data_IF_576628877756
#
_entry.id   IF_576628877756
#
_cell.length_a   1.000
_cell.length_b   1.000
_cell.length_c   1.000
_cell.angle_alpha   90.00
_cell.angle_beta   90.00
_cell.angle_gamma   90.00
#
_symmetry.space_group_name_H-M   'P 1'
#
loop_
_entity.id
_entity.type
_entity.pdbx_description
1 polymer ?
#
# COMPACT_ATOMS: atom_id res chain seq x y z
N UNK A 1 -5.90 -24.22 -14.07
CA UNK A 1 -6.71 -22.71 -14.36
C UNK A 1 -5.67 -21.52 -13.99
N UNK A 2 -4.60 -21.58 -13.06
CA UNK A 2 -3.92 -20.42 -13.15
C UNK A 2 -2.58 -20.08 -13.98
N UNK A 3 -2.36 -21.00 -15.01
CA UNK A 3 -1.21 -20.63 -16.24
C UNK A 3 -2.02 -19.83 -17.10
N UNK A 4 -3.25 -19.83 -17.24
CA UNK A 4 -4.20 -18.80 -18.13
C UNK A 4 -4.02 -18.01 -17.70
N UNK A 5 -4.20 -17.13 -16.48
CA UNK A 5 -4.56 -16.17 -15.84
C UNK A 5 -3.32 -15.44 -16.49
N UNK A 6 -2.18 -15.74 -16.01
CA UNK A 6 -0.86 -15.33 -15.81
C UNK A 6 -0.44 -14.85 -17.29
N UNK A 7 -0.84 -15.37 -18.71
CA UNK A 7 -0.32 -14.94 -20.00
C UNK A 7 -1.59 -13.92 -20.12
N UNK A 8 -3.29 -14.31 -20.36
CA UNK A 8 -3.58 -13.39 -20.53
C UNK A 8 -3.88 -11.80 -19.71
N UNK A 9 -3.09 -11.66 -18.99
CA UNK A 9 -2.98 -10.17 -18.09
C UNK A 9 -2.18 -9.41 -18.41
N UNK A 10 -0.90 -9.66 -18.63
CA UNK A 10 0.00 -9.01 -19.88
C UNK A 10 -0.52 -8.55 -21.23
N UNK A 11 -0.72 -9.45 -22.00
CA UNK A 11 -1.56 -9.08 -23.15
C UNK A 11 -2.63 -7.82 -23.12
N UNK A 12 -3.62 -8.25 -22.12
CA UNK A 12 -4.86 -7.20 -22.18
C UNK A 12 -4.35 -6.14 -21.85
N UNK A 13 -3.22 -6.00 -21.01
CA UNK A 13 -2.69 -4.88 -20.40
C UNK A 13 -2.05 -3.64 -21.61
N UNK A 14 -1.53 -4.62 -22.62
CA UNK A 14 -0.72 -4.29 -23.72
C UNK A 14 -1.80 -3.45 -24.77
N UNK A 15 -2.52 -4.28 -24.94
CA UNK A 15 -3.71 -3.63 -25.69
C UNK A 15 -4.53 -2.09 -24.41
N UNK A 16 -4.38 -1.71 -24.13
CA UNK A 16 -4.97 -0.81 -23.18
C UNK A 16 -3.79 0.26 -22.93
N UNK A 17 -2.13 0.12 -23.29
CA UNK A 17 -1.42 0.96 -23.02
C UNK A 17 -1.54 2.44 -24.02
N UNK A 18 -1.62 2.10 -24.93
CA UNK A 18 -1.82 3.49 -25.55
C UNK A 18 -2.64 4.61 -25.55
N UNK A 19 -3.82 4.07 -24.78
CA UNK A 19 -5.24 4.43 -24.31
C UNK A 19 -4.68 5.25 -22.77
N UNK A 20 -4.23 4.34 -22.04
CA UNK A 20 -3.30 4.94 -21.15
C UNK A 20 -2.30 5.73 -21.17
N UNK A 21 -1.41 5.83 -21.90
CA UNK A 21 -0.54 6.95 -22.41
C UNK A 21 -1.28 8.63 -23.19
N UNK A 22 -2.32 8.01 -23.89
CA UNK A 22 -3.63 9.14 -24.10
C UNK A 22 -3.47 10.00 -22.50
N UNK A 23 -3.57 8.98 -21.26
CA UNK A 23 -4.63 9.63 -20.54
C UNK A 23 -4.11 10.22 -19.51
N UNK A 24 -2.88 9.64 -19.75
CA UNK A 24 -1.59 10.55 -19.08
C UNK A 24 -1.06 11.61 -19.99
N UNK A 25 -0.99 11.98 -21.08
CA UNK A 25 -0.94 13.14 -21.44
C UNK A 25 -2.28 13.85 -21.67
N UNK A 26 -3.30 14.02 -21.52
CA UNK A 26 -4.26 14.90 -21.29
C UNK A 26 -4.56 15.11 -20.01
N UNK A 27 -4.30 14.18 -18.92
CA UNK A 27 -4.80 14.73 -17.89
C UNK A 27 -3.45 14.97 -16.64
N UNK A 28 -2.36 14.23 -16.85
CA UNK A 28 -0.73 14.07 -16.72
C UNK A 28 -1.17 12.70 -15.91
N UNK A 29 0.15 11.80 -14.97
CA UNK A 29 0.32 10.74 -14.81
C UNK A 29 0.02 10.51 -13.30
N UNK A 30 -0.53 11.60 -12.69
CA UNK A 30 -1.49 11.04 -11.22
C UNK A 30 -0.38 10.43 -10.48
N UNK A 31 -0.74 9.89 -9.28
CA UNK A 31 -0.13 9.88 -7.84
C UNK A 31 0.03 7.97 -7.54
N UNK A 32 0.65 7.07 -8.05
CA UNK A 32 0.27 5.92 -7.77
C UNK A 32 1.02 5.25 -6.36
N UNK A 33 -0.14 4.88 -5.55
CA UNK A 33 0.45 4.29 -4.38
C UNK A 33 1.21 2.68 -4.29
N UNK A 34 1.96 2.48 -4.50
CA UNK A 34 2.18 0.92 -4.19
C UNK A 34 1.79 0.27 -3.07
N UNK A 35 0.87 -1.15 -3.16
CA UNK A 35 0.85 -1.99 -1.85
C UNK A 35 1.73 -2.99 -1.68
N UNK A 36 2.48 -3.34 -0.85
CA UNK A 36 3.17 -4.50 -0.85
C UNK A 36 2.81 -4.88 0.70
N UNK A 37 3.09 -6.30 1.38
CA UNK A 37 3.00 -6.70 2.89
C UNK A 37 4.37 -7.34 3.02
N UNK A 38 5.03 -8.25 2.74
CA UNK A 38 5.95 -8.86 3.02
C UNK A 38 7.71 -8.71 1.88
N UNK A 39 8.51 -8.35 2.42
CA UNK A 39 9.73 -8.74 1.17
C UNK A 39 10.31 -10.01 1.71
N UNK A 40 10.43 -11.41 1.50
CA UNK A 40 11.13 -12.24 1.83
C UNK A 40 10.88 -13.74 0.78
N UNK A 41 12.06 -14.57 0.75
CA UNK A 41 12.06 -15.74 0.36
C UNK A 41 11.44 -16.85 1.31
N UNK A 42 11.59 -16.56 2.38
CA UNK A 42 11.26 -17.70 3.71
C UNK A 42 9.74 -17.80 3.59
N UNK A 43 8.78 -17.43 3.06
CA UNK A 43 7.38 -17.31 3.04
C UNK A 43 6.99 -18.00 1.24
N UNK A 44 6.51 -18.26 1.07
CA UNK A 44 5.74 -18.44 -0.41
C UNK A 44 4.67 -18.24 -0.50
N UNK A 45 3.91 -17.17 -0.30
CA UNK A 45 2.81 -16.27 -0.38
C UNK A 45 2.56 -15.91 -1.53
N UNK A 46 1.48 -15.23 -1.88
CA UNK A 46 1.15 -13.91 -3.54
C UNK A 46 1.03 -12.62 -3.14
N UNK A 47 1.83 -12.67 -1.71
CA UNK A 47 1.98 -11.30 -0.89
C UNK A 47 3.57 -10.89 -0.67
N UNK A 48 4.15 -12.46 -0.71
CA UNK A 48 5.82 -12.40 -0.30
C UNK A 48 6.41 -11.69 -1.45
N UNK A 49 6.95 -10.53 -1.83
CA UNK A 49 8.06 -10.60 -3.11
C UNK A 49 8.98 -10.53 -2.38
N UNK A 50 10.20 -11.50 -3.55
CA UNK A 50 11.24 -11.56 -3.56
C UNK A 50 12.24 -10.42 -2.94
N UNK A 51 13.41 -10.46 -2.35
CA UNK A 51 14.26 -9.23 -2.38
C UNK A 51 14.89 -8.71 -3.30
N UNK A 52 15.25 -9.83 -4.25
CA UNK A 52 15.63 -9.61 -5.78
C UNK A 52 14.60 -9.23 -6.28
N UNK A 53 13.56 -9.52 -6.39
CA UNK A 53 12.41 -8.32 -7.25
C UNK A 53 12.10 -7.05 -6.66
N UNK A 54 12.30 -7.49 -5.47
CA UNK A 54 11.69 -5.57 -4.77
C UNK A 54 12.96 -4.77 -5.00
N UNK A 55 14.64 -5.35 -4.95
CA UNK A 55 15.66 -4.50 -5.72
C UNK A 55 15.61 -4.12 -6.77
N UNK A 56 14.84 -4.72 -8.17
CA UNK A 56 14.93 -4.89 -9.29
C UNK A 56 13.83 -3.74 -9.49
N UNK A 57 12.78 -3.62 -8.82
CA UNK A 57 11.46 -2.97 -8.94
C UNK A 57 12.45 -1.41 -8.25
N UNK A 58 13.16 -1.36 -7.53
CA UNK A 58 13.35 -0.28 -6.96
C UNK A 58 14.30 0.67 -8.15
N UNK A 59 15.61 -0.69 -8.69
CA UNK A 59 16.09 0.32 -9.61
C UNK A 59 15.30 0.71 -10.93
N UNK A 60 14.12 0.33 -11.16
CA UNK A 60 13.25 0.31 -12.01
C UNK A 60 12.57 1.98 -12.08
N UNK A 61 12.22 2.17 -10.53
CA UNK A 61 11.75 3.51 -10.27
C UNK A 61 12.94 4.16 -10.75
N UNK A 62 14.08 4.57 -10.18
CA UNK A 62 15.45 4.99 -10.55
C UNK A 62 15.60 5.48 -12.14
N UNK A 63 15.55 4.37 -13.03
CA UNK A 63 15.80 4.37 -14.18
C UNK A 63 14.89 4.96 -14.90
N UNK A 64 13.34 5.07 -14.48
CA UNK A 64 12.19 5.59 -14.89
C UNK A 64 12.33 6.94 -14.36
N UNK A 65 12.96 7.35 -13.28
CA UNK A 65 12.82 9.09 -12.91
C UNK A 65 11.61 8.90 -12.43
N UNK A 66 11.18 8.12 -11.83
CA UNK A 66 9.85 8.26 -10.49
C UNK A 66 10.64 9.19 -9.35
N UNK A 67 9.27 10.15 -9.16
CA UNK A 67 9.60 10.96 -8.07
C UNK A 67 8.82 9.94 -7.15
N UNK A 68 9.67 9.39 -6.28
CA UNK A 68 8.91 8.51 -4.68
C UNK A 68 9.26 9.38 -3.49
N UNK A 69 7.54 9.95 -3.03
CA UNK A 69 7.26 10.88 -1.70
C UNK A 69 6.76 9.82 -1.26
N UNK A 70 6.28 10.64 0.00
CA UNK A 70 5.37 10.53 1.76
C UNK A 70 3.73 10.40 0.37
N UNK A 71 3.38 10.04 1.05
CA UNK A 71 1.88 10.04 1.52
C UNK A 71 1.49 12.09 1.26
N UNK A 72 1.57 12.44 2.28
CA UNK A 72 1.46 14.00 2.38
C UNK A 72 1.99 15.02 0.93
N UNK A 73 3.63 14.35 0.87
CA UNK A 73 3.93 14.96 -0.25
C UNK A 73 3.52 14.99 -1.84
N UNK A 74 3.30 13.51 -1.69
CA UNK A 74 1.82 13.41 -2.87
C UNK A 74 0.90 14.25 -3.36
N UNK A 75 0.37 14.03 -2.18
CA UNK A 75 -0.83 14.36 -2.24
C UNK A 75 -0.93 16.49 -2.40
N UNK A 76 0.08 16.42 -2.11
CA UNK A 76 0.12 18.19 -2.23
C UNK A 76 0.47 18.57 -3.34
N UNK A 77 1.48 17.35 -3.94
CA UNK A 77 2.11 17.98 -5.58
C UNK A 77 1.39 18.13 -6.72
N UNK A 78 2.40 18.76 -7.38
CA UNK A 78 1.43 18.88 -8.62
C UNK A 78 1.66 17.51 -9.60
N UNK A 79 0.27 17.21 -10.20
CA UNK A 79 0.28 15.91 -10.52
C UNK A 79 -0.51 16.10 -11.99
N UNK A 80 -0.67 17.24 -12.57
CA UNK A 80 -0.86 17.60 -13.93
C UNK A 80 -0.10 17.33 -14.89
N UNK A 81 -1.15 17.66 -16.04
CA UNK A 81 0.10 17.72 -17.50
C UNK A 81 1.73 18.19 -17.22
N UNK A 82 1.80 17.47 -17.87
CA UNK A 82 3.80 17.81 -17.60
C UNK A 82 4.99 17.55 -16.69
N UNK A 83 3.76 16.44 -15.36
CA UNK A 83 4.54 16.38 -14.09
C UNK A 83 5.03 15.32 -14.58
N UNK A 84 6.54 15.23 -13.73
CA UNK A 84 6.93 13.60 -13.69
C UNK A 84 5.91 12.70 -12.78
N UNK A 85 5.66 11.42 -12.75
CA UNK A 85 4.76 10.64 -12.19
C UNK A 85 5.87 10.65 -10.59
N UNK A 86 4.94 10.72 -9.96
CA UNK A 86 4.47 10.27 -8.57
C UNK A 86 4.13 9.27 -8.07
N UNK A 87 5.58 8.50 -6.96
CA UNK A 87 5.19 6.90 -6.64
C UNK A 87 5.13 7.07 -5.19
N UNK A 88 3.94 6.40 -4.45
CA UNK A 88 4.65 6.26 -2.69
C UNK A 88 4.44 4.88 -2.62
N UNK A 89 5.39 4.56 -1.51
CA UNK A 89 5.49 3.02 -1.31
C UNK A 89 5.02 2.53 -0.18
N UNK A 90 4.03 1.80 0.07
CA UNK A 90 3.86 1.26 1.40
C UNK A 90 3.40 -0.08 1.59
N UNK A 91 3.39 -0.36 2.46
CA UNK A 91 3.43 -1.63 3.10
C UNK A 91 2.40 -1.97 4.74
N UNK A 92 2.15 -2.72 4.45
CA UNK A 92 0.88 -3.21 5.47
C UNK A 92 1.13 -4.23 6.69
N UNK A 93 0.50 -4.39 7.78
CA UNK A 93 0.89 -5.22 8.68
C UNK A 93 2.09 -5.11 9.86
N UNK A 94 3.18 -4.93 9.36
CA UNK A 94 4.52 -4.80 10.31
C UNK A 94 5.20 -5.79 10.28
N UNK A 95 5.58 -6.24 9.46
CA UNK A 95 6.45 -7.64 9.56
C UNK A 95 7.74 -6.97 9.61
N UNK A 96 8.62 -7.57 10.48
CA UNK A 96 10.18 -7.66 10.60
C UNK A 96 11.54 -7.46 9.09
N UNK A 97 10.57 -8.31 8.56
CA UNK A 97 10.99 -8.43 6.95
C UNK A 97 11.33 -6.84 6.60
N UNK A 98 10.33 -6.09 6.85
CA UNK A 98 10.31 -4.41 6.50
C UNK A 98 11.74 -3.93 7.42
N UNK A 99 11.87 -4.05 8.13
CA UNK A 99 13.51 -3.37 9.23
C UNK A 99 13.91 -4.39 8.19
N UNK A 100 14.68 -5.53 8.23
CA UNK A 100 15.33 -6.56 8.16
C UNK A 100 15.73 -5.98 6.10
N UNK A 101 15.12 -6.08 5.74
CA UNK A 101 15.11 -6.40 3.94
C UNK A 101 15.10 -4.85 3.26
N UNK A 102 13.72 -4.27 3.53
CA UNK A 102 13.39 -3.65 2.50
C UNK A 102 13.61 -2.03 3.30
N UNK A 103 14.04 -1.87 4.30
CA UNK A 103 14.46 -0.57 4.92
C UNK A 103 16.25 -0.30 4.57
N UNK A 104 16.60 -1.12 4.59
CA UNK A 104 18.00 -0.86 4.20
C UNK A 104 18.23 -0.60 2.29
N UNK A 105 17.46 -0.89 1.53
CA UNK A 105 17.09 -0.98 0.41
C UNK A 105 16.39 0.62 -0.04
N UNK A 106 15.71 1.35 0.97
CA UNK A 106 15.10 2.12 0.39
C UNK A 106 16.10 3.13 1.19
N UNK A 107 16.69 3.24 2.33
CA UNK A 107 17.70 4.31 2.93
C UNK A 107 19.08 4.54 1.67
N UNK A 108 19.32 3.49 1.23
CA UNK A 108 20.29 3.41 0.14
C UNK A 108 20.42 4.40 -1.01
N UNK A 109 19.01 4.54 -1.50
CA UNK A 109 18.20 5.50 -2.27
C UNK A 109 17.62 6.42 -1.46
N UNK A 110 17.35 7.05 -0.62
CA UNK A 110 16.84 7.64 -0.04
C UNK A 110 15.37 7.97 -0.27
N UNK A 111 14.47 6.73 -0.06
CA UNK A 111 13.25 6.66 -0.64
C UNK A 111 12.35 6.72 0.67
N UNK A 112 11.15 7.54 0.10
CA UNK A 112 10.65 7.46 1.86
C UNK A 112 9.33 6.59 1.84
N UNK A 113 8.86 5.80 2.36
CA UNK A 113 7.61 5.00 2.33
C UNK A 113 6.63 5.03 3.76
N UNK A 114 6.07 4.18 3.85
CA UNK A 114 5.13 4.29 4.83
C UNK A 114 4.67 2.82 5.32
N UNK A 115 4.84 2.54 6.48
CA UNK A 115 4.52 1.05 7.02
C UNK A 115 3.00 1.32 8.26
N UNK A 116 2.37 0.54 7.70
CA UNK A 116 0.92 0.73 8.57
C UNK A 116 0.93 -0.44 9.51
N UNK A 117 1.04 -0.21 10.30
CA UNK A 117 1.06 -1.20 11.96
C UNK A 117 0.28 -1.95 12.67
N UNK A 118 0.29 -2.86 13.16
CA UNK A 118 -1.19 -3.46 13.69
C UNK A 118 -0.35 -3.49 15.29
N UNK A 119 -0.42 -3.01 15.85
CA UNK A 119 0.00 -2.64 17.70
C UNK A 119 -0.17 -4.16 18.23
N UNK A 120 -1.55 -4.16 18.70
CA UNK A 120 -1.13 -5.94 19.15
C UNK A 120 -0.70 -7.09 18.19
N UNK A 121 -0.11 -6.53 17.35
CA UNK A 121 0.64 -7.65 16.41
C UNK A 121 2.36 -7.36 16.77
N UNK A 122 2.52 -5.66 16.90
CA UNK A 122 3.62 -5.54 17.38
C UNK A 122 4.06 -6.04 19.27
N UNK A 123 2.92 -5.60 19.83
CA UNK A 123 3.20 -6.08 21.10
C UNK A 123 2.99 -7.32 21.46
N UNK A 124 3.00 -8.44 20.52
CA UNK A 124 2.71 -10.30 20.73
C UNK A 124 1.74 -10.72 21.28
N UNK A 125 0.55 -9.85 21.34
CA UNK A 125 -0.77 -10.11 21.92
C UNK A 125 -1.68 -11.04 20.88
N UNK A 126 -1.53 -10.79 19.34
CA UNK A 126 -2.12 -11.45 18.47
C UNK A 126 -0.67 -12.18 17.42
N UNK A 127 -1.30 -13.17 16.39
CA UNK A 127 -0.49 -13.48 15.39
C UNK A 127 -1.44 -13.40 14.07
N UNK A 128 -1.30 -12.51 12.96
CA UNK A 128 -1.93 -12.39 11.62
C UNK A 128 -2.47 -13.53 11.04
N UNK A 129 -3.55 -13.93 10.83
CA UNK A 129 -4.66 -14.98 10.36
C UNK A 129 -3.64 -15.77 9.40
N UNK A 130 -2.89 -14.77 8.65
CA UNK A 130 -2.79 -15.04 6.85
C UNK A 130 -1.41 -16.01 7.19
N UNK A 131 -0.15 -15.59 7.87
CA UNK A 131 0.69 -16.05 7.98
C UNK A 131 0.84 -17.42 9.04
N UNK A 132 -0.30 -17.71 9.90
CA UNK A 132 -0.17 -18.25 11.30
C UNK A 132 0.30 -19.87 10.84
N UNK A 133 -0.03 -20.78 9.81
CA UNK A 133 0.35 -21.68 9.40
C UNK A 133 0.92 -22.12 8.58
N UNK A 134 2.37 -20.82 8.44
CA UNK A 134 3.32 -21.24 7.31
C UNK A 134 4.48 -21.49 7.50
N UNK A 135 5.44 -21.83 7.29
CA UNK A 135 6.91 -21.84 8.13
C UNK A 135 7.95 -20.56 7.44
N UNK A 136 8.26 -20.64 8.48
CA UNK A 136 9.69 -19.26 8.14
C UNK A 136 8.77 -17.85 9.12
N UNK A 137 10.09 -17.03 9.12
CA UNK A 137 9.94 -15.70 10.10
C UNK A 137 8.24 -14.44 9.71
N UNK A 138 7.45 -14.66 10.81
CA UNK A 138 6.09 -14.41 10.71
C UNK A 138 6.17 -13.34 11.72
N UNK A 139 7.76 -12.61 12.34
CA UNK A 139 7.70 -12.12 13.73
C UNK A 139 7.23 -10.18 12.85
N UNK A 140 6.97 -9.77 13.93
CA UNK A 140 6.75 -8.29 13.59
C UNK A 140 7.67 -7.37 13.75
N UNK A 141 7.39 -6.28 13.38
CA UNK A 141 8.70 -5.19 14.03
C UNK A 141 8.92 -4.62 15.04
N UNK A 142 9.66 -4.47 15.89
CA UNK A 142 9.75 -3.95 17.13
C UNK A 142 9.22 -2.60 17.15
N UNK A 143 8.78 -1.68 18.60
CA UNK A 143 8.85 -0.33 18.81
C UNK A 143 10.11 0.76 18.54
N UNK A 144 10.80 0.08 18.73
CA UNK A 144 12.47 0.53 18.42
C UNK A 144 12.94 0.62 17.28
N UNK A 145 12.78 -0.70 16.34
CA UNK A 145 12.84 -0.27 14.75
C UNK A 145 11.88 0.46 14.63
N UNK A 146 10.68 0.69 14.64
CA UNK A 146 9.88 2.14 14.29
C UNK A 146 10.53 3.20 14.85
N UNK A 147 10.87 3.82 15.61
CA UNK A 147 11.28 5.10 16.19
C UNK A 147 12.69 5.10 15.51
N UNK A 148 13.55 4.27 15.06
CA UNK A 148 14.60 4.67 14.08
C UNK A 148 14.28 4.65 12.75
N UNK A 149 13.51 4.16 12.37
CA UNK A 149 13.11 4.08 10.21
C UNK A 149 11.84 5.62 10.48
N UNK A 150 11.72 5.57 11.67
CA UNK A 150 11.37 7.19 11.35
C UNK A 150 11.96 8.72 11.40
N UNK A 151 12.98 8.30 11.39
CA UNK A 151 14.27 9.11 11.89
C UNK A 151 14.56 9.77 10.24
N UNK A 152 14.63 8.15 9.78
CA UNK A 152 15.33 7.75 8.28
C UNK A 152 14.43 8.45 7.05
N UNK A 153 13.16 8.38 7.27
CA UNK A 153 12.01 8.96 6.85
C UNK A 153 11.18 7.85 6.04
N UNK A 154 10.83 7.08 6.66
CA UNK A 154 9.86 6.32 7.35
C UNK A 154 8.60 6.84 8.13
N UNK A 155 7.21 6.56 6.97
CA UNK A 155 5.83 7.09 8.04
C UNK A 155 5.47 5.92 8.39
N UNK A 156 5.19 6.39 9.79
CA UNK A 156 4.18 4.96 10.33
C UNK A 156 2.87 5.31 10.57
N UNK A 157 2.13 4.24 9.61
CA UNK A 157 0.59 4.82 10.02
C UNK A 157 0.17 3.73 10.29
N UNK A 158 -1.18 3.99 10.71
CA UNK A 158 -2.41 2.99 11.55
C UNK A 158 -2.69 1.85 10.94
N UNK A 159 -2.98 0.31 11.24
CA UNK A 159 -3.53 -0.64 10.43
C UNK A 159 -4.42 -1.49 11.13
N UNK A 160 -5.36 -0.59 12.01
CA UNK A 160 -6.43 -0.87 13.42
C UNK A 160 -5.66 -1.58 14.60
N UNK A 161 -6.41 -1.96 15.86
CA UNK A 161 -5.90 -2.52 17.00
C UNK A 161 -5.43 -3.95 16.28
N UNK A 162 -6.09 -4.34 15.82
CA UNK A 162 -6.44 -5.75 15.81
C UNK A 162 -6.39 -6.20 14.59
N UNK A 163 -5.91 -5.78 13.42
CA UNK A 163 -6.62 -6.32 11.99
C UNK A 163 -7.59 -7.13 11.63
N UNK A 164 -8.49 -6.91 12.89
CA UNK A 164 -10.32 -7.03 12.08
C UNK A 164 -10.93 -6.28 10.88
N UNK A 165 -11.46 -7.11 10.18
CA UNK A 165 -12.25 -6.25 9.07
C UNK A 165 -13.39 -5.49 9.80
N UNK A 166 -13.26 -4.29 10.17
CA UNK A 166 -13.55 -3.01 10.54
C UNK A 166 -15.69 -2.96 9.91
N UNK A 167 -15.47 -3.15 8.80
CA UNK A 167 -17.27 -3.37 8.23
C UNK A 167 -17.84 -3.90 9.19
N UNK A 168 -17.85 -4.99 9.89
CA UNK A 168 -18.74 -5.56 10.27
C UNK A 168 -18.85 -5.37 12.12
N UNK A 169 -17.90 -4.91 12.45
CA UNK A 169 -18.00 -4.00 14.11
C UNK A 169 -19.57 -2.82 14.55
N UNK A 170 -19.80 -3.10 15.50
CA UNK A 170 -20.21 -2.23 15.86
C UNK A 170 -19.26 -0.48 15.98
N UNK A 171 -20.63 0.38 15.96
CA UNK A 171 -19.30 1.48 16.40
C UNK A 171 -18.69 1.52 17.58
N UNK A 172 -18.65 1.44 18.72
CA UNK A 172 -17.84 1.36 19.63
C UNK A 172 -16.41 0.28 19.48
N UNK A 173 -16.57 -0.69 18.82
CA UNK A 173 -15.83 -1.85 18.41
C UNK A 173 -14.83 -0.43 17.51
N UNK A 174 -15.36 -0.40 16.46
CA UNK A 174 -14.52 0.35 15.57
C UNK A 174 -14.34 1.60 15.82
N UNK A 175 -14.58 2.57 16.85
CA UNK A 175 -14.08 3.21 17.39
C UNK A 175 -12.75 3.15 17.89
N UNK A 176 -12.97 2.03 18.57
CA UNK A 176 -11.69 1.57 19.59
C UNK A 176 -10.40 0.90 18.72
N UNK A 177 -10.63 0.52 17.56
CA UNK A 177 -10.12 -0.23 16.83
C UNK A 177 -9.22 1.15 15.45
N UNK A 178 -10.10 2.15 15.53
CA UNK A 178 -9.45 3.22 14.55
C UNK A 178 -8.72 3.88 16.04
N UNK A 179 -9.27 4.80 16.63
CA UNK A 179 -9.10 5.67 17.66
C UNK A 179 -7.64 4.95 18.77
N UNK A 180 -8.00 4.01 18.82
CA UNK A 180 -7.11 3.23 20.17
C UNK A 180 -6.07 2.68 19.31
N UNK A 181 -5.88 2.51 17.94
CA UNK A 181 -4.53 2.20 16.91
C UNK A 181 -3.50 3.46 17.30
N UNK A 182 -4.08 4.51 16.84
CA UNK A 182 -3.83 5.92 16.88
C UNK A 182 -2.59 6.06 18.72
N UNK A 183 -3.97 6.09 19.55
CA UNK A 183 -3.38 6.07 20.56
C UNK A 183 -2.24 5.34 21.07
N UNK A 184 -2.67 4.12 20.65
CA UNK A 184 -1.03 3.21 21.19
C UNK A 184 0.14 3.65 20.20
N UNK A 185 0.05 3.89 19.17
CA UNK A 185 1.04 4.16 17.99
C UNK A 185 1.98 5.60 18.84
N UNK A 186 0.48 6.63 19.16
CA UNK A 186 1.47 7.81 19.73
C UNK A 186 1.82 7.98 21.24
N UNK A 187 1.23 7.33 22.05
CA UNK A 187 2.33 6.75 23.26
C UNK A 187 3.50 6.03 23.27
N UNK A 188 3.66 5.03 22.38
CA UNK A 188 4.80 4.60 21.89
C UNK A 188 5.66 5.39 20.97
N UNK A 189 5.50 5.91 20.22
CA UNK A 189 6.57 6.58 19.41
C UNK A 189 6.42 8.46 19.44
N UNK A 190 6.11 8.68 20.25
CA UNK A 190 5.55 10.16 20.70
C UNK A 190 4.82 11.11 19.80
N UNK A 191 4.39 10.51 18.51
CA UNK A 191 3.65 11.28 17.81
C UNK A 191 2.17 10.28 17.10
N UNK A 192 1.18 11.01 16.96
CA UNK A 192 0.21 10.48 16.13
C UNK A 192 0.10 10.07 15.08
N UNK A 193 -0.13 8.79 14.48
CA UNK A 193 -0.15 8.40 13.24
C UNK A 193 -0.87 9.42 11.96
N UNK A 194 -0.50 9.94 10.97
CA UNK A 194 -1.74 10.90 10.30
C UNK A 194 -2.00 10.00 9.07
N UNK A 195 -1.92 8.67 9.02
CA UNK A 195 -2.53 7.97 8.06
C UNK A 195 -3.12 6.46 8.26
N UNK A 196 -4.20 6.27 7.52
CA UNK A 196 -4.64 4.98 7.83
C UNK A 196 -5.19 4.25 6.96
N UNK A 197 -4.60 2.51 7.29
CA UNK A 197 -5.24 1.68 6.21
C UNK A 197 -6.32 0.58 7.12
N UNK A 198 -7.22 0.70 5.87
CA UNK A 198 -8.11 -0.09 6.17
C UNK A 198 -7.96 -1.51 6.33
N UNK A 199 -8.37 -2.60 7.24
CA UNK A 199 -7.96 -4.14 7.36
C UNK A 199 -8.46 -4.33 6.28
N UNK A 200 -7.67 -5.52 5.13
CA UNK A 200 -8.47 -6.49 3.99
C UNK A 200 -8.75 -4.65 2.70
N UNK A 201 -8.63 -3.87 3.06
CA UNK A 201 -8.85 -2.46 2.08
C UNK A 201 -10.73 -2.42 2.10
N UNK A 202 -11.43 -3.13 3.30
CA UNK A 202 -12.79 -2.69 3.26
C UNK A 202 -13.27 -1.55 4.17
N UNK A 203 -14.30 -0.87 3.92
CA UNK A 203 -14.43 0.03 4.07
C UNK A 203 -16.10 0.86 3.81
N UNK A 204 -16.58 1.84 4.33
CA UNK A 204 -18.09 2.01 4.20
C UNK A 204 -17.93 3.42 4.34
N UNK A 205 -18.63 4.55 3.86
CA UNK A 205 -18.99 5.81 4.49
C UNK A 205 -18.90 6.34 5.75
N UNK A 206 -19.64 5.46 6.24
CA UNK A 206 -19.50 5.94 8.00
C UNK A 206 -18.34 5.38 8.16
N UNK A 207 -17.72 4.24 7.95
CA UNK A 207 -16.03 4.03 8.82
C UNK A 207 -14.98 5.09 7.99
N UNK A 208 -15.53 5.57 7.03
CA UNK A 208 -14.46 6.56 6.51
C UNK A 208 -14.48 7.98 7.05
N UNK A 209 -15.59 8.14 7.49
CA UNK A 209 -16.25 9.32 8.55
C UNK A 209 -15.39 9.38 9.75
N UNK A 210 -15.67 8.27 10.06
CA UNK A 210 -14.85 7.76 11.67
C UNK A 210 -13.69 7.79 11.96
N UNK A 211 -12.85 7.62 10.96
CA UNK A 211 -11.40 7.86 10.56
C UNK A 211 -11.07 8.87 10.67
N UNK A 212 -11.79 10.13 9.38
CA UNK A 212 -11.43 11.43 9.31
C UNK A 212 -11.66 12.51 10.64
N UNK A 213 -12.88 11.80 11.92
CA UNK A 213 -13.14 11.88 13.15
C UNK A 213 -11.76 11.87 14.06
N UNK A 214 -11.03 10.68 13.75
CA UNK A 214 -10.51 10.11 14.70
C UNK A 214 -8.81 10.98 14.40
N UNK A 215 -8.93 11.99 13.52
CA UNK A 215 -8.06 13.12 13.16
C UNK A 215 -6.67 12.53 12.57
N UNK A 216 -6.78 11.35 11.63
CA UNK A 216 -6.07 10.84 10.71
C UNK A 216 -6.38 12.33 9.25
N UNK A 217 -5.32 12.13 8.53
CA UNK A 217 -5.04 13.13 7.39
C UNK A 217 -5.85 12.36 6.27
N UNK A 218 -6.19 10.66 5.94
CA UNK A 218 -6.66 10.07 4.78
C UNK A 218 -5.93 8.52 5.16
N UNK A 219 -6.83 7.79 4.24
CA UNK A 219 -6.55 6.84 4.78
C UNK A 219 -6.82 6.02 3.25
N UNK A 220 -5.97 4.92 3.32
CA UNK A 220 -5.64 3.73 2.03
C UNK A 220 -6.45 2.50 1.69
N UNK A 221 -6.77 2.35 0.43
CA UNK A 221 -7.85 1.00 0.65
C UNK A 221 -7.10 0.03 -0.46
N UNK A 222 -7.82 -1.68 -1.02
CA UNK A 222 -6.96 -1.99 -1.54
C UNK A 222 -7.78 -2.18 -3.22
N UNK A 223 -8.52 -0.77 -3.08
CA UNK A 223 -8.93 -0.67 -4.80
C UNK A 223 -7.82 -0.22 -5.72
N UNK A 224 -7.86 -0.57 -7.00
CA UNK A 224 -6.85 -0.65 -8.09
C UNK A 224 -7.12 0.92 -8.33
N UNK A 225 -6.23 1.78 -8.61
CA UNK A 225 -6.07 2.74 -9.50
C UNK A 225 -4.86 3.86 -8.95
N UNK A 226 -5.38 4.74 -9.96
CA UNK A 226 -4.50 6.51 -9.70
C UNK A 226 -5.52 6.88 -9.15
N UNK A 227 -4.27 8.29 -8.47
CA UNK A 227 -4.92 9.03 -7.17
C UNK A 227 -4.66 10.26 -8.30
N UNK A 228 -5.88 11.30 -8.16
CA UNK A 228 -5.21 12.36 -9.11
C UNK A 228 -6.04 13.51 -7.73
N UNK A 229 -5.34 14.47 -7.69
CA UNK A 229 -5.62 15.80 -6.96
C UNK A 229 -6.57 16.73 -7.63
N UNK A 230 -7.68 17.03 -7.06
CA UNK A 230 -8.46 17.03 -6.02
C UNK A 230 -8.82 15.29 -6.23
N UNK A 231 -9.04 14.77 -4.49
CA UNK A 231 -9.57 13.71 -4.79
C UNK A 231 -9.99 13.06 -3.00
N UNK A 232 -10.57 12.03 -3.28
CA UNK A 232 -11.02 11.62 -1.38
C UNK A 232 -9.94 10.72 -0.70
N UNK A 233 -9.09 11.31 0.05
CA UNK A 233 -8.30 11.77 0.82
C UNK A 233 -8.59 9.93 1.78
N UNK A 234 -9.69 10.19 2.04
CA UNK A 234 -9.38 8.70 2.99
C UNK A 234 -10.25 7.67 1.71
N UNK A 235 -10.40 7.58 1.01
CA UNK A 235 -10.68 6.43 -0.03
C UNK A 235 -9.74 6.24 -0.67
N UNK A 236 -8.00 6.44 -0.72
CA UNK A 236 -7.25 6.46 -1.70
C UNK A 236 -6.82 5.21 -1.96
N UNK A 237 -6.36 5.00 -3.53
CA UNK A 237 -6.38 3.74 -4.44
C UNK A 237 -5.31 3.28 -4.17
N UNK A 238 -4.52 2.12 -4.38
CA UNK A 238 -3.45 1.58 -4.26
C UNK A 238 -3.18 0.27 -5.11
N UNK A 239 -2.12 0.12 -5.50
CA UNK A 239 -1.36 -0.94 -6.67
C UNK A 239 -0.65 -2.09 -5.77
N UNK A 240 -1.39 -3.44 -5.52
CA UNK A 240 -1.04 -4.26 -5.18
C UNK A 240 0.46 -5.17 -5.96
N UNK A 241 1.37 -4.79 -5.13
CA UNK A 241 2.39 -5.69 -5.58
C UNK A 241 2.61 -7.20 -5.10
N UNK A 242 2.90 -8.11 -6.17
CA UNK A 242 2.36 -9.81 -5.94
C UNK A 242 3.82 -10.43 -6.02
N UNK A 243 3.87 -11.58 -5.38
CA UNK A 243 5.18 -12.53 -5.79
C UNK A 243 5.42 -12.96 -7.83
N UNK A 244 4.29 -13.28 -7.97
CA UNK A 244 3.64 -13.69 -9.22
C UNK A 244 4.27 -12.25 -10.26
N UNK A 245 4.43 -10.78 -10.02
CA UNK A 245 4.77 -9.84 -10.95
C UNK A 245 6.58 -9.49 -11.31
N UNK A 246 6.81 -9.94 -12.50
CA UNK A 246 7.80 -10.12 -12.98
C UNK A 246 7.87 -8.64 -13.14
N UNK A 247 9.38 -7.90 -13.56
CA UNK A 247 9.15 -6.12 -13.81
C UNK A 247 8.69 -5.65 -15.35
N UNK A 248 8.12 -6.60 -16.18
CA UNK A 248 7.23 -6.06 -16.97
C UNK A 248 5.15 -5.92 -16.46
N UNK A 249 4.97 -7.07 -15.45
CA UNK A 249 4.01 -6.76 -15.13
C UNK A 249 4.20 -5.46 -13.75
N UNK A 250 4.85 -5.20 -13.49
CA UNK A 250 5.35 -3.67 -12.38
C UNK A 250 5.33 -2.86 -12.99
N UNK A 251 6.00 -2.81 -14.40
CA UNK A 251 5.67 -1.70 -15.41
C UNK A 251 4.76 -0.92 -15.71
N UNK A 252 3.84 -2.15 -16.24
CA UNK A 252 2.44 -2.08 -16.50
C UNK A 252 1.24 -1.46 -15.40
N UNK A 253 1.72 -1.80 -14.14
CA UNK A 253 0.93 -1.69 -13.23
C UNK A 253 1.31 -0.30 -12.71
N UNK A 254 2.45 0.33 -12.95
CA UNK A 254 3.00 1.40 -12.37
C UNK A 254 2.19 2.88 -13.42
N UNK A 255 1.72 2.26 -14.90
CA UNK A 255 1.30 2.86 -16.08
C UNK A 255 -0.10 3.25 -15.98
N UNK A 256 -0.43 2.27 -14.79
CA UNK A 256 -2.33 2.23 -15.19
C UNK A 256 -3.20 1.41 -16.51
N UNK A 257 -2.25 0.23 -16.96
CA UNK A 257 -2.63 -0.19 -17.62
C UNK A 257 -3.35 -1.82 -16.71
N UNK A 258 -3.21 -1.87 -16.05
CA UNK A 258 -4.19 -2.83 -15.39
C UNK A 258 -5.02 -2.28 -14.73
N UNK A 259 -4.93 -0.94 -14.63
CA UNK A 259 -6.67 -0.60 -14.14
C UNK A 259 -7.72 -0.85 -14.62
N UNK A 260 -7.12 0.35 -16.31
CA UNK A 260 -8.35 -0.28 -17.08
C UNK A 260 -8.57 -1.54 -17.13
N UNK A 261 -8.10 -2.61 -17.04
CA UNK A 261 -8.12 -3.61 -17.60
C UNK A 261 -9.21 -4.21 -16.23
N UNK A 262 -8.94 -4.02 -15.38
CA UNK A 262 -9.52 -4.25 -13.93
C UNK A 262 -10.94 -3.08 -13.60
N UNK A 263 -11.71 -2.20 -14.71
CA UNK A 263 -12.41 -1.47 -14.34
C UNK A 263 -13.33 -2.08 -15.68
N UNK A 264 -12.67 -2.44 -16.67
CA UNK A 264 -13.29 -3.35 -17.74
C UNK A 264 -13.88 -4.30 -17.53
N UNK A 265 -13.24 -5.46 -16.46
CA UNK A 265 -13.68 -6.65 -16.26
C UNK A 265 -14.95 -6.41 -14.85
N UNK A 266 -14.78 -5.91 -14.48
CA UNK A 266 -15.90 -5.19 -13.23
C UNK A 266 -16.88 -4.54 -13.73
N UNK A 267 -16.91 -3.81 -14.86
CA UNK A 267 -18.42 -3.59 -15.57
C UNK A 267 -18.72 -4.73 -16.47
N UNK A 268 -17.93 -5.81 -17.16
CA UNK A 268 -18.34 -7.34 -17.63
C UNK A 268 -19.09 -8.28 -16.38
N UNK A 269 -18.57 -8.30 -15.41
CA UNK A 269 -18.72 -9.12 -14.37
C UNK A 269 -19.63 -8.47 -13.74
N UNK A 270 -20.88 -7.33 -13.69
CA UNK A 270 -21.41 -6.60 -12.37
C UNK A 270 -21.08 -6.92 -11.32
N UNK A 271 -20.15 -6.95 -10.80
CA UNK A 271 -19.67 -6.79 -9.59
C UNK A 271 -18.92 -5.46 -9.22
N UNK A 272 -19.70 -4.44 -8.29
CA UNK A 272 -19.71 -3.38 -7.91
C UNK A 272 -18.70 -3.41 -6.54
N UNK A 273 -17.60 -3.47 -6.73
CA UNK A 273 -16.61 -3.30 -4.86
C UNK A 273 -17.32 -2.26 -3.87
#
# INVERSE_FOLDING_TARGET
>A
MGEIKTVIRPAAALVSWPVVQFIRLARGPGIRILMYHRVTDEIEDRLSVSPAAFKKQMDLLDAAEYRVMTLTQALSAETGRGSLPAVVITFDDGYQDFYRIVFPILRERNYPAAIFVVPDFIDGKIILPRYRNLKGDSSSVSWEMLREMRGEGITVGAHSVTHRELTGLDCREMEREINGSADIIEKRLGKRPEWFSYPRGKYSPSLSRMVEAGGYKGAVTVRPGTNRVPCDYFTLRRTEISREDDLRDFKLKLSGAYDLQHHLWQKIMGKRL
#
